data_IF_484646790514
#
_entry.id   IF_484646790514
#
_cell.length_a   1.000
_cell.length_b   1.000
_cell.length_c   1.000
_cell.angle_alpha   90.00
_cell.angle_beta   90.00
_cell.angle_gamma   90.00
#
_symmetry.space_group_name_H-M   'P 1'
#
loop_
_entity.id
_entity.type
_entity.pdbx_description
1 polymer ?
#
# COMPACT_ATOMS: atom_id res chain seq x y z
N UNK A 1 -7.30 -26.14 -2.17
CA UNK A 1 -5.71 -24.92 -2.45
C UNK A 1 -5.24 -25.19 -0.95
N UNK A 2 -4.09 -25.78 -1.52
CA UNK A 2 -2.86 -25.58 -0.04
C UNK A 2 -3.08 -24.90 0.63
N UNK A 3 -2.53 -24.45 1.37
CA UNK A 3 -2.49 -23.38 2.20
C UNK A 3 -1.26 -22.29 2.13
N UNK A 4 -1.53 -21.10 1.96
CA UNK A 4 -0.27 -20.11 1.59
C UNK A 4 0.94 -20.82 2.57
N UNK A 5 2.38 -20.48 1.99
CA UNK A 5 3.09 -21.29 3.12
C UNK A 5 3.59 -19.65 3.90
N UNK A 6 2.85 -19.39 4.02
CA UNK A 6 3.20 -18.27 5.11
C UNK A 6 1.36 -17.80 5.80
N UNK A 7 1.79 -16.67 7.19
CA UNK A 7 0.55 -16.52 7.95
C UNK A 7 -0.51 -15.20 7.00
N UNK A 8 -1.27 -15.51 6.89
CA UNK A 8 -1.87 -14.23 6.23
C UNK A 8 -2.71 -13.12 6.90
N UNK A 9 -2.87 -13.83 8.35
CA UNK A 9 -3.50 -12.70 9.40
C UNK A 9 -2.17 -11.72 9.50
N UNK A 10 -1.04 -12.25 9.34
CA UNK A 10 0.01 -11.95 10.47
C UNK A 10 0.25 -10.74 9.27
N UNK A 11 0.68 -11.11 7.83
CA UNK A 11 0.62 -10.01 6.46
C UNK A 11 0.27 -9.04 5.99
N UNK A 12 -1.54 -9.53 6.89
CA UNK A 12 -2.38 -8.38 6.89
C UNK A 12 -2.01 -7.48 7.82
N UNK A 13 -2.02 -7.33 8.72
CA UNK A 13 -2.20 -7.17 10.00
C UNK A 13 -0.61 -6.07 9.62
N UNK A 14 0.15 -6.93 9.22
CA UNK A 14 1.77 -6.13 9.30
C UNK A 14 1.78 -4.90 7.93
N UNK A 15 1.02 -5.50 6.85
CA UNK A 15 0.35 -3.57 6.42
C UNK A 15 -0.01 -2.47 6.59
N UNK A 16 -1.17 -3.12 7.70
CA UNK A 16 -1.88 -1.90 8.28
C UNK A 16 -1.32 -1.34 9.18
N UNK A 17 -0.66 -2.20 9.74
CA UNK A 17 0.69 -1.37 10.93
C UNK A 17 1.40 -0.14 10.04
N UNK A 18 2.25 -0.68 9.10
CA UNK A 18 2.54 0.18 8.16
C UNK A 18 2.09 1.40 7.72
N UNK A 19 1.03 1.14 7.44
CA UNK A 19 0.09 2.01 6.97
C UNK A 19 -0.77 2.78 8.07
N UNK A 20 -0.51 2.54 9.49
CA UNK A 20 -1.08 3.35 10.27
C UNK A 20 0.04 4.27 10.66
N UNK A 21 1.44 3.40 10.71
CA UNK A 21 2.90 4.09 10.80
C UNK A 21 3.14 5.39 10.09
N UNK A 22 2.48 5.16 8.73
CA UNK A 22 3.22 6.07 7.73
C UNK A 22 2.09 7.46 8.21
N UNK A 23 0.88 7.53 8.69
CA UNK A 23 -0.47 8.38 8.84
C UNK A 23 0.02 9.25 9.84
N UNK A 24 0.77 8.20 10.99
CA UNK A 24 1.15 9.16 12.22
C UNK A 24 2.21 10.33 12.07
N UNK A 25 3.05 9.83 11.03
CA UNK A 25 4.22 10.90 10.38
C UNK A 25 3.82 11.77 9.88
N UNK A 26 2.76 11.71 9.36
CA UNK A 26 2.23 12.86 8.33
C UNK A 26 2.58 14.27 8.77
N UNK A 27 1.98 14.36 10.09
CA UNK A 27 1.71 16.14 10.96
C UNK A 27 3.24 16.36 10.92
N UNK A 28 4.11 15.78 11.26
CA UNK A 28 5.93 16.38 10.79
C UNK A 28 6.65 16.45 9.40
N UNK A 29 5.69 15.10 8.75
CA UNK A 29 6.46 14.83 7.66
C UNK A 29 6.77 16.11 6.54
N UNK A 30 7.74 15.68 6.10
CA UNK A 30 8.03 16.97 4.98
C UNK A 30 7.09 16.58 3.62
N UNK A 31 6.13 17.45 3.13
CA UNK A 31 5.69 17.32 2.12
C UNK A 31 5.72 16.64 0.90
N UNK A 32 7.13 17.38 0.45
CA UNK A 32 7.51 16.64 -0.87
C UNK A 32 8.58 15.71 -0.47
N UNK A 33 8.96 14.83 -1.85
CA UNK A 33 9.80 13.52 -1.42
C UNK A 33 11.29 13.77 -1.19
N UNK A 34 11.87 13.02 -0.59
CA UNK A 34 13.22 13.00 -0.66
C UNK A 34 14.03 12.93 -1.85
N UNK A 35 13.74 11.76 -2.71
CA UNK A 35 14.01 11.27 -4.05
C UNK A 35 12.78 11.77 -5.09
N UNK A 36 13.72 12.17 -6.23
CA UNK A 36 12.56 12.47 -7.65
C UNK A 36 12.41 10.89 -8.46
N UNK A 37 11.93 11.52 -9.29
CA UNK A 37 11.54 10.53 -10.24
C UNK A 37 12.49 9.29 -10.77
N UNK A 38 13.65 10.05 -11.21
CA UNK A 38 14.97 9.04 -11.63
C UNK A 38 15.77 8.71 -10.43
N UNK A 39 15.67 9.07 -9.38
CA UNK A 39 16.00 8.67 -8.09
C UNK A 39 15.33 7.51 -7.86
N UNK A 40 13.99 7.46 -7.70
CA UNK A 40 13.07 6.33 -7.74
C UNK A 40 13.26 5.20 -8.75
N UNK A 41 13.40 5.55 -10.17
CA UNK A 41 14.05 4.29 -10.93
C UNK A 41 14.86 3.64 -11.00
N UNK A 42 15.93 4.48 -10.54
CA UNK A 42 17.30 3.94 -10.06
C UNK A 42 17.30 2.62 -9.24
N UNK A 43 16.76 3.49 -8.11
CA UNK A 43 16.36 2.34 -6.83
C UNK A 43 15.89 1.04 -6.66
N UNK A 44 14.48 1.04 -7.74
CA UNK A 44 13.66 0.11 -8.53
C UNK A 44 13.96 -0.51 -9.36
N UNK A 45 15.28 -0.52 -9.96
CA UNK A 45 15.94 -0.90 -11.16
C UNK A 45 16.18 -2.65 -10.76
N UNK A 46 16.14 -3.06 -10.06
CA UNK A 46 16.51 -4.65 -9.56
C UNK A 46 16.09 -5.37 -10.14
N UNK A 47 16.32 -6.50 -11.11
CA UNK A 47 16.00 -7.45 -11.80
C UNK A 47 14.74 -8.23 -10.49
N UNK A 48 13.99 -8.88 -11.31
CA UNK A 48 12.81 -9.45 -10.35
C UNK A 48 13.47 -10.83 -10.19
N UNK A 49 13.66 -11.42 -9.06
CA UNK A 49 14.30 -12.34 -8.21
C UNK A 49 13.85 -13.70 -9.05
N UNK A 50 15.01 -14.54 -9.56
CA UNK A 50 14.20 -16.20 -10.25
C UNK A 50 13.53 -16.72 -9.21
N UNK A 51 13.72 -16.88 -8.24
CA UNK A 51 13.12 -17.43 -7.02
C UNK A 51 12.72 -16.30 -5.91
N UNK A 52 10.83 -17.10 -4.96
CA UNK A 52 10.11 -15.87 -4.19
C UNK A 52 11.05 -15.94 -3.02
N UNK A 53 10.79 -14.42 -2.50
CA UNK A 53 11.02 -13.98 -1.08
C UNK A 53 10.06 -14.49 -0.11
N UNK A 54 10.21 -14.96 1.35
CA UNK A 54 9.35 -14.87 1.77
C UNK A 54 8.15 -13.26 1.81
N UNK A 55 7.11 -13.81 2.56
CA UNK A 55 6.04 -13.06 1.84
C UNK A 55 6.35 -11.48 2.97
N UNK A 56 6.84 -11.16 4.37
CA UNK A 56 6.87 -10.91 5.14
C UNK A 56 8.12 -9.70 4.28
N UNK A 57 8.98 -10.55 4.14
CA UNK A 57 10.20 -9.72 3.46
C UNK A 57 10.20 -8.78 1.88
N UNK A 58 8.75 -9.23 1.29
CA UNK A 58 8.74 -8.25 -0.33
C UNK A 58 7.65 -7.20 0.44
N UNK A 59 6.96 -6.93 1.35
CA UNK A 59 6.55 -6.33 2.01
C UNK A 59 7.25 -4.96 2.84
N UNK A 60 8.05 -5.64 3.61
CA UNK A 60 9.16 -4.78 4.18
C UNK A 60 10.15 -4.22 2.78
N UNK A 61 10.52 -4.77 2.40
CA UNK A 61 11.38 -4.42 1.35
C UNK A 61 10.84 -3.30 0.50
N UNK A 62 9.37 -3.80 -0.05
CA UNK A 62 8.32 -2.73 -0.72
C UNK A 62 8.40 -1.39 0.39
N UNK A 63 7.76 -1.60 1.63
CA UNK A 63 7.17 -0.10 2.27
C UNK A 63 9.14 0.87 2.11
N UNK A 64 10.44 0.49 2.33
CA UNK A 64 11.49 0.38 2.33
C UNK A 64 12.05 1.15 1.37
N UNK A 65 12.00 0.85 0.08
CA UNK A 65 12.36 1.07 -1.28
C UNK A 65 11.59 2.24 -1.21
N UNK A 66 10.00 2.30 -1.11
CA UNK A 66 9.21 3.46 -1.60
C UNK A 66 9.34 4.39 -0.69
N UNK A 67 9.80 4.43 0.79
CA UNK A 67 9.65 5.68 1.78
C UNK A 67 10.29 6.98 0.82
N UNK A 68 11.17 7.26 0.43
CA UNK A 68 12.13 7.83 0.13
C UNK A 68 11.16 8.93 -1.01
N UNK A 69 10.50 8.37 -2.11
CA UNK A 69 9.52 8.69 -3.26
C UNK A 69 8.33 8.99 -2.76
N UNK A 70 7.70 9.19 -1.47
CA UNK A 70 6.40 8.93 -0.70
C UNK A 70 6.21 10.92 -0.79
N UNK A 71 5.48 11.21 -1.03
CA UNK A 71 4.45 12.66 -0.89
C UNK A 71 3.79 12.54 0.35
N UNK A 72 3.41 13.61 1.45
CA UNK A 72 2.69 13.67 2.23
C UNK A 72 0.97 13.65 1.70
N UNK A 73 0.98 13.50 0.27
CA UNK A 73 -0.23 13.67 0.10
C UNK A 73 -1.65 13.41 1.00
N UNK A 74 -1.51 12.67 1.76
CA UNK A 74 -2.53 12.61 2.75
C UNK A 74 -2.85 13.29 3.95
N UNK A 75 -1.71 13.88 4.31
CA UNK A 75 -1.87 15.11 5.23
C UNK A 75 -2.51 16.25 4.46
N UNK A 76 -2.95 16.96 6.07
CA UNK A 76 -3.73 18.32 5.39
C UNK A 76 -3.23 19.40 5.30
N UNK A 77 -1.70 19.53 4.89
CA UNK A 77 -0.78 20.76 3.90
C UNK A 77 -0.27 20.14 2.73
N UNK A 78 -0.91 19.04 2.14
CA UNK A 78 -0.33 19.12 0.88
C UNK A 78 -1.83 19.99 -0.05
N UNK A 79 -1.41 20.85 -1.01
CA UNK A 79 -2.61 21.56 -1.51
C UNK A 79 -2.36 21.50 -3.10
N UNK A 80 -1.35 20.59 -3.80
CA UNK A 80 -1.11 20.42 -5.20
C UNK A 80 -2.29 19.22 -5.33
N UNK A 81 -2.85 19.50 -7.01
CA UNK A 81 -3.66 19.05 -7.67
C UNK A 81 -5.29 18.38 -6.93
N UNK A 82 -5.73 17.43 -8.15
CA UNK A 82 -7.15 17.13 -7.53
C UNK A 82 -6.62 15.58 -6.69
N UNK A 83 -5.99 14.92 -5.65
CA UNK A 83 -5.47 13.73 -5.37
C UNK A 83 -5.27 13.83 -4.05
N UNK A 84 -4.65 12.95 -3.47
CA UNK A 84 -4.53 12.78 -1.65
C UNK A 84 -5.82 12.74 -0.22
N UNK A 85 -5.68 13.04 0.40
CA UNK A 85 -6.60 12.89 1.61
C UNK A 85 -7.37 12.03 1.69
N UNK A 86 -7.14 10.43 1.24
CA UNK A 86 -7.45 9.44 1.44
C UNK A 86 -8.17 9.32 2.86
N UNK A 87 -9.78 9.44 3.25
CA UNK A 87 -10.46 9.23 4.23
C UNK A 87 -10.38 7.80 5.04
N UNK A 88 -9.21 8.04 6.25
CA UNK A 88 -8.93 6.66 6.98
C UNK A 88 -10.05 5.22 7.06
N UNK A 89 -11.24 5.62 7.11
CA UNK A 89 -11.86 4.11 7.05
C UNK A 89 -13.01 3.92 5.45
N UNK A 90 -12.13 5.06 4.58
CA UNK A 90 -12.16 4.45 2.92
C UNK A 90 -10.95 3.79 2.99
N UNK A 91 -9.36 3.97 3.39
CA UNK A 91 -8.36 3.05 3.15
C UNK A 91 -8.68 1.56 3.98
N UNK A 92 -9.76 1.23 4.76
CA UNK A 92 -9.74 0.34 5.60
C UNK A 92 -10.75 -0.44 5.00
N UNK A 93 -11.69 0.08 4.15
CA UNK A 93 -12.80 -0.71 3.66
C UNK A 93 -12.15 -0.88 2.17
N UNK A 94 -11.32 -0.42 0.90
CA UNK A 94 -10.26 -0.80 0.66
C UNK A 94 -9.28 -2.51 0.56
N UNK A 95 -9.11 -2.37 2.03
CA UNK A 95 -8.21 -4.00 2.00
C UNK A 95 -9.43 -5.08 2.43
N UNK A 96 -10.74 -4.63 2.96
CA UNK A 96 -11.18 -5.71 2.94
C UNK A 96 -12.06 -5.61 1.32
N UNK A 97 -12.07 -4.91 0.63
CA UNK A 97 -12.93 -4.90 -0.91
C UNK A 97 -11.67 -5.61 -1.63
N UNK A 98 -11.01 -5.48 -1.16
CA UNK A 98 -9.08 -6.13 -1.98
C UNK A 98 -9.24 -7.69 -1.43
N UNK A 99 -9.14 -7.96 -0.19
CA UNK A 99 -9.64 -9.40 0.42
C UNK A 99 -11.00 -10.37 0.04
N UNK A 100 -11.69 -9.66 -0.30
CA UNK A 100 -13.05 -10.23 -0.92
C UNK A 100 -12.84 -10.74 -2.42
N UNK A 101 -12.50 -9.79 -2.90
CA UNK A 101 -11.83 -10.48 -4.76
C UNK A 101 -13.23 -10.46 -5.07
N UNK A 102 -14.35 -9.69 -5.03
CA UNK A 102 -15.41 -9.81 -6.13
C UNK A 102 -15.22 -9.18 -7.28
N UNK A 103 -16.17 -9.93 -8.02
CA UNK A 103 -15.90 -8.56 -9.59
C UNK A 103 -17.73 -8.07 -9.43
N UNK A 104 -17.08 -6.75 -9.44
CA UNK A 104 -18.67 -6.09 -8.80
C UNK A 104 -19.39 -5.79 -10.25
N UNK A 105 -18.95 -6.44 -11.48
CA UNK A 105 -19.75 -6.66 -12.94
C UNK A 105 -20.70 -7.41 -13.20
N UNK A 106 -20.34 -8.22 -12.00
CA UNK A 106 -21.59 -9.70 -12.51
C UNK A 106 -22.41 -9.75 -11.17
N UNK A 107 -23.41 -9.19 -11.08
CA UNK A 107 -24.60 -9.23 -9.73
C UNK A 107 -24.97 -10.74 -9.45
N UNK A 108 -25.16 -12.01 -10.11
CA UNK A 108 -24.79 -13.41 -9.94
C UNK A 108 -23.57 -13.70 -9.05
N UNK A 109 -22.38 -13.46 -9.77
CA UNK A 109 -20.88 -13.60 -9.48
C UNK A 109 -21.45 -13.05 -7.95
N UNK A 110 -21.44 -11.44 -7.64
CA UNK A 110 -21.03 -10.81 -6.91
C UNK A 110 -22.12 -9.95 -5.66
N UNK A 111 -23.28 -10.63 -5.36
CA UNK A 111 -24.50 -10.04 -5.43
C UNK A 111 -24.08 -8.87 -3.86
N UNK A 112 -23.38 -8.85 -3.14
CA UNK A 112 -22.79 -7.96 -2.40
C UNK A 112 -22.85 -6.79 -2.73
N UNK A 113 -21.96 -6.37 -4.21
CA UNK A 113 -21.98 -5.66 -5.00
C UNK A 113 -23.08 -4.79 -4.96
N UNK A 114 -24.23 -4.78 -4.59
CA UNK A 114 -25.72 -4.34 -5.21
C UNK A 114 -25.51 -2.98 -4.66
#
# INVERSE_FOLDING_TARGET
MPKPPFDQAELFADAARRAASFRETLPNRLQRPLADYAGMLRRLAAPTPETGLPAGEVIAALDAQMQPGLHAMAGGRFFGWVIGASHPVGVAADLLTSAWGQNAGNHQASPAAA
#
